data_IF_694269113216
#
_entry.id   IF_694269113216
#
_cell.length_a   1.000
_cell.length_b   1.000
_cell.length_c   1.000
_cell.angle_alpha   90.00
_cell.angle_beta   90.00
_cell.angle_gamma   90.00
#
_symmetry.space_group_name_H-M   'P 1'
#
loop_
_entity.id
_entity.type
_entity.pdbx_description
1 polymer ?
#
# COMPACT_ATOMS: atom_id res chain seq x y z
N UNK A 1 -13.11 -8.49 -12.90
CA UNK A 1 -14.48 -8.46 -12.21
C UNK A 1 -14.42 -7.73 -11.17
N UNK A 2 -12.94 -8.30 -10.55
CA UNK A 2 -12.61 -7.45 -9.37
C UNK A 2 -11.62 -6.92 -9.58
N UNK A 3 -11.57 -5.77 -8.37
CA UNK A 3 -10.33 -5.22 -7.90
C UNK A 3 -9.71 -5.38 -6.56
N UNK A 4 -8.25 -4.79 -6.14
CA UNK A 4 -7.83 -4.57 -5.26
C UNK A 4 -7.99 -3.25 -4.65
N UNK A 5 -7.49 -3.56 -2.84
CA UNK A 5 -7.16 -2.32 -2.56
C UNK A 5 -5.68 -2.72 -1.46
N UNK A 6 -4.51 -2.30 -1.36
CA UNK A 6 -3.96 -2.72 -0.66
C UNK A 6 -4.00 -1.92 0.78
N UNK A 7 -4.42 -2.30 2.35
CA UNK A 7 -4.33 -1.78 3.13
C UNK A 7 -3.51 -2.45 4.30
N UNK A 8 -3.37 -1.37 5.81
CA UNK A 8 -2.87 -2.07 7.03
C UNK A 8 -1.52 -2.73 6.47
N UNK A 9 -0.60 -2.12 5.84
CA UNK A 9 0.74 -2.42 5.72
C UNK A 9 1.72 -2.24 6.65
N UNK A 10 2.21 -3.47 7.16
CA UNK A 10 3.50 -3.16 8.07
C UNK A 10 4.93 -3.51 7.79
N UNK A 11 5.91 -3.04 8.21
CA UNK A 11 7.56 -3.81 8.43
C UNK A 11 7.66 -4.30 9.57
N UNK A 12 8.47 -5.25 9.40
CA UNK A 12 8.84 -5.79 10.98
C UNK A 12 10.18 -6.32 10.86
N UNK A 13 10.78 -6.32 12.17
CA UNK A 13 12.09 -6.84 12.10
C UNK A 13 12.26 -8.41 12.38
N UNK A 14 10.99 -8.80 12.41
CA UNK A 14 10.90 -10.27 13.43
C UNK A 14 11.38 -10.78 14.79
N UNK A 15 11.76 -9.82 15.75
CA UNK A 15 12.29 -9.23 16.82
C UNK A 15 10.94 -8.69 17.39
N UNK A 16 10.07 -7.77 16.73
CA UNK A 16 8.82 -7.39 17.79
C UNK A 16 8.78 -5.91 17.34
N UNK A 17 9.81 -5.39 16.72
CA UNK A 17 9.27 -3.95 16.18
C UNK A 17 8.90 -3.69 14.91
N UNK A 18 7.45 -2.87 14.69
CA UNK A 18 6.81 -2.93 13.85
C UNK A 18 5.89 -1.82 13.39
N UNK A 19 6.03 -1.24 12.12
CA UNK A 19 6.19 0.23 11.82
C UNK A 19 4.74 -0.27 10.66
N UNK A 20 3.94 0.70 10.63
CA UNK A 20 2.87 0.90 9.59
C UNK A 20 3.19 1.46 8.81
N UNK A 21 3.47 0.55 7.32
CA UNK A 21 3.72 2.07 6.07
C UNK A 21 2.82 2.20 5.27
N UNK A 22 1.55 1.98 5.68
CA UNK A 22 0.48 1.94 4.82
C UNK A 22 -1.07 1.74 5.84
N UNK A 23 -1.63 2.36 5.73
CA UNK A 23 -3.11 2.80 6.96
C UNK A 23 -4.24 1.87 6.72
N UNK A 24 -4.87 1.80 7.08
CA UNK A 24 -6.17 1.23 6.60
C UNK A 24 -7.15 1.29 5.71
N UNK A 25 -6.80 2.36 5.52
CA UNK A 25 -7.59 2.90 3.93
C UNK A 25 -6.97 3.12 2.78
N UNK A 26 -5.37 2.35 3.15
CA UNK A 26 -4.73 2.20 2.06
C UNK A 26 -3.82 3.37 1.22
N UNK A 27 -3.89 4.57 2.56
CA UNK A 27 -2.50 5.41 2.27
C UNK A 27 -1.41 5.11 3.38
N UNK A 28 -0.76 6.11 2.45
CA UNK A 28 0.85 5.82 2.76
C UNK A 28 1.22 6.81 4.12
N UNK A 29 1.83 6.12 5.45
CA UNK A 29 1.90 6.65 6.91
C UNK A 29 3.53 7.26 6.95
N UNK A 30 4.34 7.23 5.61
CA UNK A 30 5.64 7.39 5.92
C UNK A 30 6.55 7.54 4.28
N UNK A 31 5.87 8.52 3.00
CA UNK A 31 6.37 8.56 2.16
C UNK A 31 8.15 8.86 1.80
N UNK A 32 8.49 9.26 3.27
CA UNK A 32 10.04 8.78 2.92
C UNK A 32 10.68 7.64 2.81
N UNK A 33 10.00 7.00 3.21
CA UNK A 33 10.43 5.00 3.34
C UNK A 33 9.56 4.31 2.21
N UNK A 34 8.84 4.80 2.05
CA UNK A 34 7.72 4.19 0.62
C UNK A 34 6.82 4.95 0.22
N UNK A 35 6.59 5.44 -1.25
CA UNK A 35 5.61 6.40 -1.35
C UNK A 35 4.19 5.65 -1.91
N UNK A 36 3.58 6.40 -2.44
CA UNK A 36 1.96 6.27 -2.84
C UNK A 36 1.78 4.93 -3.64
N UNK A 37 0.88 3.82 -3.65
CA UNK A 37 1.26 2.68 -4.62
C UNK A 37 0.47 3.05 -5.65
N UNK A 38 0.87 2.52 -6.86
CA UNK A 38 0.61 2.80 -8.29
C UNK A 38 -0.91 1.53 -8.20
N UNK A 39 -1.77 1.89 -8.94
CA UNK A 39 -3.02 1.20 -9.12
C UNK A 39 -2.52 0.80 -10.89
N UNK A 40 -2.88 -0.59 -11.73
CA UNK A 40 -3.02 -0.62 -12.67
C UNK A 40 -4.19 -0.36 -12.98
N UNK A 41 -4.78 -0.09 -14.10
CA UNK A 41 -5.84 0.76 -14.72
C UNK A 41 -7.26 -0.60 -14.56
N UNK A 42 -6.64 -1.92 -14.89
CA UNK A 42 -7.34 -3.17 -14.51
C UNK A 42 -7.73 -3.70 -12.95
N UNK A 43 -7.16 -2.10 -12.30
CA UNK A 43 -7.21 -3.08 -10.68
C UNK A 43 -7.30 -4.31 -10.17
N UNK A 44 -6.49 -5.08 -10.99
CA UNK A 44 -5.89 -6.60 -10.32
C UNK A 44 -4.80 -6.24 -9.70
N UNK A 45 -3.81 -5.24 -9.72
CA UNK A 45 -2.21 -4.93 -9.44
C UNK A 45 -2.14 -3.97 -8.65
N UNK A 46 -1.62 -3.70 -8.08
CA UNK A 46 -0.63 -2.67 -7.52
C UNK A 46 0.94 -2.92 -6.90
N UNK A 47 1.62 -1.45 -7.25
CA UNK A 47 2.85 -1.99 -6.87
C UNK A 47 3.53 -0.39 -6.69
N UNK A 48 4.57 -0.71 -5.79
CA UNK A 48 5.47 0.29 -5.44
C UNK A 48 6.88 0.27 -5.91
N UNK A 49 7.93 1.24 -6.10
CA UNK A 49 8.73 1.03 -6.19
C UNK A 49 9.85 1.61 -4.75
N UNK A 50 10.87 0.91 -4.20
CA UNK A 50 11.07 1.86 -2.71
C UNK A 50 12.76 1.56 -3.04
N UNK A 51 13.48 2.30 -2.06
CA UNK A 51 14.83 1.99 -1.68
C UNK A 51 15.18 1.20 -1.16
N UNK A 52 16.39 0.35 -0.81
CA UNK A 52 16.38 -1.01 -0.06
C UNK A 52 16.50 -0.35 1.17
N UNK A 53 15.80 -0.18 2.44
CA UNK A 53 16.39 0.20 3.80
C UNK A 53 16.20 -1.35 4.93
N UNK A 54 16.44 -0.74 6.10
CA UNK A 54 16.80 -1.66 7.23
C UNK A 54 16.79 -1.07 8.65
N UNK A 55 16.62 -1.84 9.65
CA UNK A 55 16.77 -1.10 10.41
C UNK A 55 18.29 -1.50 11.37
N UNK A 56 18.74 -0.48 11.77
CA UNK A 56 20.02 -0.83 12.39
C UNK A 56 20.48 -2.11 12.93
N UNK A 57 21.43 -3.16 13.00
CA UNK A 57 21.44 -4.41 13.45
C UNK A 57 20.39 -5.37 13.71
N UNK A 58 19.46 -5.30 12.12
CA UNK A 58 18.34 -6.12 11.57
C UNK A 58 19.01 -6.60 10.68
N UNK A 59 19.02 -8.22 10.25
CA UNK A 59 19.31 -8.83 9.45
C UNK A 59 18.59 -9.24 7.71
N UNK A 60 17.05 -8.63 7.85
CA UNK A 60 15.72 -9.00 7.15
C UNK A 60 14.78 -8.20 7.31
N UNK A 61 13.91 -7.60 6.95
CA UNK A 61 12.62 -6.71 6.65
C UNK A 61 11.59 -7.84 6.44
N UNK A 62 10.38 -8.04 6.74
CA UNK A 62 9.50 -8.56 6.38
C UNK A 62 8.33 -7.75 6.43
N UNK A 63 7.63 -7.39 5.24
CA UNK A 63 6.28 -6.60 4.43
C UNK A 63 4.99 -7.70 5.13
N UNK A 64 4.16 -7.07 5.78
CA UNK A 64 2.84 -7.83 5.78
C UNK A 64 1.71 -7.01 5.27
N UNK A 65 0.67 -6.97 4.28
CA UNK A 65 -0.31 -6.28 4.02
C UNK A 65 -1.86 -7.31 4.25
N UNK A 66 -2.49 -6.43 4.60
CA UNK A 66 -4.20 -6.98 3.85
C UNK A 66 -4.40 -6.43 2.32
N UNK A 67 -5.35 -7.28 1.68
CA UNK A 67 -5.92 -7.06 0.36
C UNK A 67 -7.67 -7.04 1.02
N UNK A 68 -7.94 -5.96 0.52
CA UNK A 68 -9.31 -6.15 0.06
C UNK A 68 -10.03 -6.04 -0.92
N UNK A 69 -11.02 -7.03 -1.40
CA UNK A 69 -11.27 -6.88 -3.14
C UNK A 69 -12.68 -6.53 -2.81
N UNK A 70 -12.47 -5.77 -4.30
CA UNK A 70 -14.45 -5.30 -4.25
C UNK A 70 -14.92 -5.46 -5.74
N UNK A 71 -16.01 -5.66 -6.08
CA UNK A 71 -16.68 -5.96 -7.43
C UNK A 71 -16.70 -4.65 -8.14
N UNK A 72 -16.59 -5.12 -9.88
CA UNK A 72 -16.44 -3.65 -10.83
C UNK A 72 -17.36 -2.90 -10.93
N UNK A 73 -18.62 -4.36 -11.27
CA UNK A 73 -20.02 -4.26 -11.86
C UNK A 73 -20.88 -2.92 -11.51
N UNK A 74 -20.63 -3.30 -10.28
CA UNK A 74 -21.79 -2.31 -8.95
C UNK A 74 -20.97 -0.68 -8.80
N UNK A 75 -20.07 -0.39 -9.49
CA UNK A 75 -18.87 0.56 -8.56
C UNK A 75 -18.19 0.18 -7.50
N UNK A 76 -18.32 -0.88 -6.84
CA UNK A 76 -17.90 -1.01 -5.99
C UNK A 76 -16.20 -0.92 -5.30
N UNK A 77 -15.60 -0.59 -6.52
CA UNK A 77 -14.17 -0.05 -6.68
C UNK A 77 -13.77 1.43 -6.44
N UNK A 78 -15.33 2.37 -6.41
CA UNK A 78 -14.93 3.50 -7.20
C UNK A 78 -14.46 4.09 -5.67
N UNK A 79 -13.70 5.18 -5.59
CA UNK A 79 -12.91 5.58 -4.54
C UNK A 79 -11.53 5.04 -3.66
N UNK A 80 -11.71 3.26 -4.07
CA UNK A 80 -10.90 2.37 -3.73
C UNK A 80 -9.24 2.73 -4.10
N UNK A 81 -9.30 2.86 -5.55
CA UNK A 81 -8.28 3.80 -6.71
C UNK A 81 -8.30 4.88 -6.74
N UNK A 82 -8.83 5.57 -6.23
CA UNK A 82 -9.52 6.96 -6.53
C UNK A 82 -9.43 7.76 -5.04
N UNK A 83 -7.68 7.48 -4.03
CA UNK A 83 -7.53 8.79 -4.35
C UNK A 83 -6.52 9.48 -4.98
N UNK A 84 -6.65 10.30 -6.10
CA UNK A 84 -5.76 10.63 -6.44
C UNK A 84 -5.29 12.09 -5.83
N UNK A 85 -3.82 11.65 -5.15
CA UNK A 85 -2.81 12.60 -4.92
C UNK A 85 -2.45 12.95 -6.33
N UNK A 86 -2.13 12.56 -7.37
CA UNK A 86 -2.22 13.17 -8.61
C UNK A 86 -3.43 13.65 -9.38
N UNK A 87 -4.44 14.53 -8.34
CA UNK A 87 -5.19 15.40 -9.08
C UNK A 87 -5.38 16.33 -7.95
N UNK A 88 -4.29 16.84 -7.25
CA UNK A 88 -4.25 17.89 -6.24
C UNK A 88 -2.69 18.52 -6.96
N UNK A 89 -2.43 18.33 -7.43
CA UNK A 89 -1.15 19.07 -8.45
C UNK A 89 -1.57 19.09 -9.52
N UNK A 90 -2.94 19.85 -10.07
CA UNK A 90 -3.19 20.43 -11.42
C UNK A 90 -4.00 21.85 -10.64
#
# INVERSE_FOLDING_TARGET
IFGILVHSCTVEDGQGEKRFIVDENGCHTDRRLLGDPTYAEALNMAYRESYVFKFADRSALRFKCGIRLCYKMDGGCDGITLYPFDKLDR
#
